data_IF_283087153689
#
_entry.id   IF_283087153689
#
_cell.length_a   1.000
_cell.length_b   1.000
_cell.length_c   1.000
_cell.angle_alpha   90.00
_cell.angle_beta   90.00
_cell.angle_gamma   90.00
#
_symmetry.space_group_name_H-M   'P 1'
#
loop_
_entity.id
_entity.type
_entity.pdbx_description
1 polymer ?
#
# COMPACT_ATOMS: atom_id res chain seq x y z
N UNK A 1 -30.62 5.09 -19.69
CA UNK A 1 -29.63 5.12 -18.55
C UNK A 1 -28.40 4.41 -18.89
N UNK A 2 -28.57 3.09 -19.00
CA UNK A 2 -27.55 2.19 -20.02
C UNK A 2 -27.16 2.96 -21.00
N UNK A 3 -27.82 3.66 -22.47
CA UNK A 3 -27.03 4.32 -23.46
C UNK A 3 -26.04 5.26 -23.30
N UNK A 4 -26.94 5.98 -21.88
CA UNK A 4 -26.13 6.72 -21.66
C UNK A 4 -24.46 6.67 -21.23
N UNK A 5 -24.72 5.94 -20.22
CA UNK A 5 -23.12 5.32 -19.37
C UNK A 5 -22.12 4.54 -20.62
N UNK A 6 -22.60 3.89 -21.55
CA UNK A 6 -22.50 3.15 -22.23
C UNK A 6 -21.75 4.63 -23.67
N UNK A 7 -22.04 5.52 -23.70
CA UNK A 7 -21.73 6.33 -24.71
C UNK A 7 -20.60 7.61 -23.94
N UNK A 8 -20.97 6.98 -22.33
CA UNK A 8 -19.98 8.16 -21.82
C UNK A 8 -18.57 7.00 -21.70
N UNK A 9 -18.51 5.89 -21.42
CA UNK A 9 -17.47 5.20 -21.59
C UNK A 9 -16.89 4.66 -22.68
N UNK A 10 -17.47 5.31 -24.25
CA UNK A 10 -16.72 5.16 -25.41
C UNK A 10 -16.30 6.23 -25.53
N UNK A 11 -16.87 7.48 -25.09
CA UNK A 11 -16.30 8.99 -25.09
C UNK A 11 -15.25 9.14 -24.55
N UNK A 12 -14.49 8.54 -23.29
CA UNK A 12 -13.55 8.56 -22.95
C UNK A 12 -12.82 7.44 -22.65
N UNK A 13 -11.67 7.61 -23.59
CA UNK A 13 -10.47 6.57 -23.77
C UNK A 13 -10.39 5.60 -22.42
N UNK A 14 -10.60 4.26 -22.07
CA UNK A 14 -10.08 4.00 -20.55
C UNK A 14 -8.88 4.79 -20.27
N UNK A 15 -8.00 4.86 -21.10
CA UNK A 15 -6.68 5.43 -21.03
C UNK A 15 -6.63 7.00 -20.44
N UNK A 16 -7.38 7.70 -21.00
CA UNK A 16 -7.74 9.05 -20.38
C UNK A 16 -8.51 9.02 -18.94
N UNK A 17 -9.50 8.37 -18.82
CA UNK A 17 -10.26 7.79 -17.52
C UNK A 17 -8.73 8.01 -16.42
N UNK A 18 -8.38 6.37 -16.46
CA UNK A 18 -7.12 6.07 -15.93
C UNK A 18 -5.81 7.14 -15.89
N UNK A 19 -5.40 8.33 -16.47
CA UNK A 19 -4.47 9.54 -16.45
C UNK A 19 -5.11 10.84 -16.00
N UNK A 20 -6.84 10.90 -15.87
CA UNK A 20 -7.20 11.72 -15.16
C UNK A 20 -7.42 11.83 -13.61
N UNK A 21 -7.83 10.39 -13.38
CA UNK A 21 -8.11 9.77 -12.26
C UNK A 21 -6.41 10.34 -11.37
N UNK A 22 -5.51 9.29 -12.10
CA UNK A 22 -3.81 9.30 -11.49
C UNK A 22 -3.81 10.93 -11.36
N UNK A 23 -3.89 11.75 -12.19
CA UNK A 23 -3.70 13.46 -12.13
C UNK A 23 -4.06 13.69 -10.66
N UNK A 24 -6.00 13.86 -11.00
CA UNK A 24 -6.67 13.95 -9.82
C UNK A 24 -6.02 13.67 -8.40
N UNK A 25 -5.86 12.62 -8.37
CA UNK A 25 -5.51 11.68 -7.15
C UNK A 25 -4.13 12.45 -6.32
N UNK A 26 -3.33 12.52 -7.28
CA UNK A 26 -2.19 12.69 -6.90
C UNK A 26 -1.69 14.71 -6.44
N UNK A 27 -2.60 15.40 -7.43
CA UNK A 27 -2.60 16.38 -7.23
C UNK A 27 -3.75 16.69 -5.78
N UNK A 28 -4.99 15.95 -5.73
CA UNK A 28 -5.96 16.30 -4.68
C UNK A 28 -5.45 15.81 -3.43
N UNK A 29 -4.20 14.67 -3.36
CA UNK A 29 -3.38 14.73 -2.10
C UNK A 29 -2.46 15.44 -1.87
N UNK A 30 -1.65 16.45 -3.14
CA UNK A 30 -0.50 17.46 -2.32
C UNK A 30 -1.55 18.82 -1.90
N UNK A 31 -2.43 18.86 -2.80
CA UNK A 31 -3.48 19.90 -2.26
C UNK A 31 -3.89 20.10 -1.14
N UNK A 32 -4.52 18.88 -0.31
CA UNK A 32 -5.09 18.39 0.37
C UNK A 32 -4.33 18.48 1.27
N UNK A 33 -3.14 18.21 1.08
CA UNK A 33 -1.60 18.13 2.57
C UNK A 33 -1.62 19.71 2.66
N UNK A 34 -1.44 20.23 1.46
CA UNK A 34 -1.05 21.49 1.41
C UNK A 34 -2.08 22.42 2.51
N UNK A 35 -3.48 22.30 2.35
CA UNK A 35 -4.53 22.85 2.94
C UNK A 35 -4.65 22.44 3.69
N UNK A 36 -4.81 21.27 4.18
CA UNK A 36 -4.78 20.86 5.49
C UNK A 36 -4.16 21.02 6.89
N UNK A 37 -2.46 21.07 6.67
CA UNK A 37 -1.42 21.51 7.40
C UNK A 37 -2.03 22.80 8.63
N UNK A 38 -2.09 22.71 9.42
CA UNK A 38 -2.42 23.73 10.43
C UNK A 38 -1.31 24.87 10.22
N UNK A 39 -0.22 24.95 10.06
CA UNK A 39 1.11 25.79 10.29
C UNK A 39 0.78 26.68 8.79
N UNK A 40 1.18 28.13 9.40
CA UNK A 40 0.54 29.41 8.87
C UNK A 40 1.50 29.63 8.02
N UNK A 41 2.64 29.05 7.38
CA UNK A 41 3.69 29.34 6.34
C UNK A 41 3.60 28.97 4.81
N UNK A 42 4.05 29.46 3.82
CA UNK A 42 3.86 28.31 2.26
C UNK A 42 5.04 27.52 2.51
N UNK A 43 6.42 27.85 3.37
CA UNK A 43 7.40 27.25 3.00
C UNK A 43 7.26 25.81 3.84
N UNK A 44 7.03 25.72 4.99
CA UNK A 44 6.41 24.26 5.79
C UNK A 44 5.29 23.78 4.96
N UNK A 45 4.50 24.83 4.53
CA UNK A 45 3.10 23.62 4.08
C UNK A 45 3.82 23.14 2.75
N UNK A 46 4.17 23.65 1.40
CA UNK A 46 5.25 23.24 0.49
C UNK A 46 5.60 21.71 0.53
N UNK A 47 6.59 22.09 1.26
CA UNK A 47 7.62 20.83 2.17
C UNK A 47 6.88 19.73 2.47
N UNK A 48 6.20 19.82 3.38
CA UNK A 48 5.04 19.09 3.75
C UNK A 48 4.05 18.27 2.73
N UNK A 49 3.70 19.11 1.78
CA UNK A 49 2.65 18.67 0.77
C UNK A 49 4.02 17.71 -0.38
N UNK A 50 4.95 18.09 -0.79
CA UNK A 50 5.83 17.51 -1.08
C UNK A 50 6.48 16.27 -0.92
N UNK A 51 6.84 16.21 0.54
CA UNK A 51 7.05 14.92 1.47
C UNK A 51 5.87 13.90 1.44
N UNK A 52 4.32 14.38 1.50
CA UNK A 52 3.59 13.60 1.16
C UNK A 52 3.39 12.78 -0.11
N UNK A 53 3.47 13.49 -1.23
CA UNK A 53 3.52 13.34 -2.59
C UNK A 53 4.58 12.39 -3.07
N UNK A 54 5.87 12.60 -2.43
CA UNK A 54 6.87 11.80 -2.84
C UNK A 54 7.64 11.12 -2.30
N UNK A 55 6.81 10.12 -1.53
CA UNK A 55 6.91 8.91 -0.73
C UNK A 55 7.03 7.45 -1.20
N UNK A 56 7.74 6.97 -1.01
CA UNK A 56 8.14 5.63 -1.38
C UNK A 56 6.61 5.03 -1.68
N UNK A 57 5.74 4.84 -0.83
CA UNK A 57 3.64 4.38 -0.24
C UNK A 57 3.25 4.33 -1.62
N UNK A 58 3.53 6.32 -2.08
CA UNK A 58 2.93 6.10 -3.18
C UNK A 58 3.20 5.74 -4.40
N UNK A 59 4.09 5.70 -4.70
CA UNK A 59 5.43 5.08 -5.84
C UNK A 59 4.72 3.69 -6.30
N UNK A 60 5.22 3.04 -5.39
CA UNK A 60 5.04 1.17 -5.05
C UNK A 60 3.13 0.88 -5.72
N UNK A 61 2.27 2.02 -5.09
CA UNK A 61 0.97 1.84 -5.02
C UNK A 61 0.75 2.30 -6.86
N UNK A 62 1.44 3.70 -7.36
CA UNK A 62 0.82 3.91 -8.64
C UNK A 62 1.35 2.92 -9.69
N UNK A 63 2.37 2.01 -9.20
CA UNK A 63 2.89 0.50 -10.49
C UNK A 63 2.16 -0.24 -10.00
N UNK A 64 1.40 -0.91 -8.96
CA UNK A 64 0.29 -2.05 -8.77
C UNK A 64 -0.82 -1.22 -9.52
N UNK A 65 -1.31 0.04 -10.31
CA UNK A 65 -2.40 0.46 -10.32
C UNK A 65 -3.47 0.40 -9.18
N UNK A 66 -2.93 0.38 -8.01
CA UNK A 66 -4.42 0.91 -6.71
C UNK A 66 -4.76 2.23 -7.10
N UNK A 67 -5.14 1.94 -7.75
CA UNK A 67 -6.26 3.55 -7.75
C UNK A 67 -7.28 4.14 -6.90
N UNK A 68 -7.82 3.31 -6.34
CA UNK A 68 -8.74 3.69 -5.18
C UNK A 68 -8.08 4.08 -3.88
N UNK A 69 -7.00 3.29 -3.24
CA UNK A 69 -5.94 3.30 -2.38
C UNK A 69 -5.90 5.05 -2.57
N UNK A 70 -5.28 5.42 -3.62
CA UNK A 70 -4.44 6.16 -4.21
C UNK A 70 -5.54 7.47 -3.65
N UNK A 71 -6.81 7.49 -4.29
CA UNK A 71 -7.88 8.55 -4.23
C UNK A 71 -8.14 8.47 -2.86
N UNK A 72 -8.17 7.19 -1.98
CA UNK A 72 -8.40 7.44 -0.53
C UNK A 72 -7.37 8.26 -0.02
N UNK A 73 -6.13 8.25 -0.09
CA UNK A 73 -4.93 8.51 0.38
C UNK A 73 -4.79 10.18 -0.11
N UNK A 74 -5.58 10.92 -1.06
CA UNK A 74 -5.78 11.99 -0.94
C UNK A 74 -7.09 12.56 -0.25
N UNK A 75 -7.92 11.97 -0.08
CA UNK A 75 -8.65 12.01 1.09
C UNK A 75 -8.54 12.41 2.49
N UNK A 76 -7.51 11.64 2.94
CA UNK A 76 -7.10 11.01 4.41
C UNK A 76 -6.31 12.65 5.00
N UNK A 77 -5.49 13.51 4.21
CA UNK A 77 -5.56 14.98 4.73
C UNK A 77 -6.68 15.36 5.32
N UNK A 78 -7.47 15.82 4.14
CA UNK A 78 -9.18 16.18 4.33
C UNK A 78 -9.87 15.70 5.22
N UNK A 79 -10.09 14.31 5.95
CA UNK A 79 -10.26 13.70 6.68
C UNK A 79 -9.96 13.84 8.50
N UNK A 80 -8.31 13.93 8.33
CA UNK A 80 -7.76 14.00 9.31
C UNK A 80 -7.95 15.53 10.04
N UNK A 81 -8.31 16.51 8.81
CA UNK A 81 -8.67 18.18 9.41
C UNK A 81 -10.07 17.95 10.16
N UNK A 82 -10.84 17.71 9.10
CA UNK A 82 -12.53 17.34 9.87
C UNK A 82 -12.24 16.92 11.09
N UNK A 83 -11.57 15.71 11.72
CA UNK A 83 -11.38 15.37 12.92
C UNK A 83 -10.90 16.10 13.97
N UNK A 84 -9.91 16.86 13.86
CA UNK A 84 -9.02 17.89 14.28
C UNK A 84 -9.82 18.97 14.57
N UNK A 85 -10.57 19.52 13.84
CA UNK A 85 -11.75 20.68 14.07
C UNK A 85 -12.63 20.27 14.87
N UNK A 86 -13.01 19.07 14.96
CA UNK A 86 -14.15 18.57 16.02
C UNK A 86 -13.36 18.07 17.65
N UNK A 87 -11.67 18.21 17.80
CA UNK A 87 -11.18 18.09 18.73
C UNK A 87 -10.98 19.08 19.11
N UNK A 88 -11.02 20.80 18.40
CA UNK A 88 -10.93 21.91 18.75
C UNK A 88 -11.98 22.96 19.00
N UNK A 89 -12.94 22.16 18.35
CA UNK A 89 -14.31 23.07 18.58
C UNK A 89 -15.46 21.85 18.61
N UNK A 90 -16.02 20.96 19.34
CA UNK A 90 -16.39 20.32 19.38
C UNK A 90 -18.17 21.20 18.65
N UNK A 91 -18.77 20.09 17.83
CA UNK A 91 -19.41 20.46 17.53
C UNK A 91 -20.83 19.46 16.42
N UNK A 92 -21.99 19.67 17.01
CA UNK A 92 -22.57 18.72 15.56
C UNK A 92 -22.55 18.46 13.93
N UNK A 93 -22.77 19.61 14.30
CA UNK A 93 -22.31 20.06 12.66
C UNK A 93 -20.77 19.33 12.37
N UNK A 94 -19.57 19.67 13.16
CA UNK A 94 -18.44 18.90 12.57
C UNK A 94 -18.18 17.52 12.78
N UNK A 95 -18.75 16.73 13.85
CA UNK A 95 -19.45 15.68 13.69
C UNK A 95 -20.22 14.97 12.41
N UNK A 96 -21.24 15.39 12.05
CA UNK A 96 -21.65 14.79 11.24
C UNK A 96 -20.74 14.98 9.40
N UNK A 97 -19.89 15.87 9.40
CA UNK A 97 -18.72 16.30 8.40
C UNK A 97 -17.62 15.61 8.64
N UNK A 98 -17.14 15.52 9.74
CA UNK A 98 -16.40 14.29 9.79
C UNK A 98 -16.56 12.79 9.67
N UNK A 99 -17.51 12.02 9.93
CA UNK A 99 -18.60 10.89 10.13
C UNK A 99 -18.43 10.43 8.36
N UNK A 100 -18.87 11.93 7.28
CA UNK A 100 -19.29 11.52 5.96
C UNK A 100 -18.03 11.64 5.34
N UNK A 101 -16.78 11.82 5.91
CA UNK A 101 -15.73 12.07 5.36
C UNK A 101 -14.97 10.56 5.77
N UNK A 102 -14.87 10.30 7.15
CA UNK A 102 -14.37 9.03 7.35
C UNK A 102 -15.40 7.82 6.81
N UNK A 103 -16.40 8.08 6.71
CA UNK A 103 -17.48 6.91 5.66
C UNK A 103 -16.79 7.05 4.47
N UNK A 104 -16.68 8.41 3.45
CA UNK A 104 -16.15 7.81 2.14
C UNK A 104 -15.33 7.47 1.74
N UNK A 105 -13.65 7.56 3.31
CA UNK A 105 -12.74 7.36 3.09
C UNK A 105 -12.86 5.64 3.38
N UNK A 106 -13.59 4.99 3.87
CA UNK A 106 -14.21 3.77 4.50
C UNK A 106 -14.11 3.09 2.94
N UNK A 107 -15.53 3.71 2.48
CA UNK A 107 -15.98 3.07 1.07
C UNK A 107 -14.97 3.12 0.19
N UNK A 108 -13.81 3.83 0.14
CA UNK A 108 -12.87 4.15 -0.93
C UNK A 108 -11.81 3.19 -0.85
N UNK A 109 -11.33 2.93 0.97
CA UNK A 109 -9.87 2.36 1.22
C UNK A 109 -9.82 1.92 2.53
N UNK A 110 -10.40 0.87 3.29
CA UNK A 110 -10.79 0.54 4.43
C UNK A 110 -9.79 0.69 5.19
N UNK A 111 -8.48 0.30 4.60
CA UNK A 111 -7.01 0.33 5.12
C UNK A 111 -6.63 1.39 5.71
N UNK A 112 -6.67 2.57 5.25
CA UNK A 112 -6.59 4.04 5.56
C UNK A 112 -7.58 4.44 7.08
N UNK A 113 -8.38 4.09 7.07
CA UNK A 113 -9.07 3.75 8.69
C UNK A 113 -7.95 3.65 9.77
N UNK A 114 -7.54 2.66 9.70
CA UNK A 114 -6.25 2.40 10.59
C UNK A 114 -5.42 4.13 11.34
N UNK A 115 -4.46 4.34 9.89
CA UNK A 115 -4.07 5.32 10.05
C UNK A 115 -4.79 6.27 10.63
N UNK A 116 -5.87 6.73 10.11
CA UNK A 116 -6.98 7.62 10.73
C UNK A 116 -7.49 7.84 11.74
N UNK A 117 -7.68 6.48 12.38
CA UNK A 117 -7.96 6.11 13.90
C UNK A 117 -6.33 6.50 14.76
N UNK A 118 -5.45 6.25 14.48
CA UNK A 118 -3.94 6.83 15.40
C UNK A 118 -3.59 8.21 15.47
N UNK A 119 -4.12 8.74 14.36
CA UNK A 119 -4.06 9.80 14.26
C UNK A 119 -5.41 10.97 15.01
N UNK A 120 -6.38 10.37 15.34
CA UNK A 120 -7.48 10.36 16.25
C UNK A 120 -7.27 10.42 17.42
N UNK A 121 -6.49 9.35 18.26
CA UNK A 121 -6.73 8.78 18.96
C UNK A 121 -5.29 9.92 19.89
N UNK A 122 -4.40 9.98 19.11
CA UNK A 122 -3.82 11.38 19.72
C UNK A 122 -4.01 12.25 19.45
N UNK A 123 -5.06 13.16 18.42
CA UNK A 123 -5.20 14.33 18.33
C UNK A 123 -6.49 14.25 20.03
N UNK A 124 -7.27 13.54 19.90
CA UNK A 124 -8.57 13.49 21.21
C UNK A 124 -7.64 13.31 22.79
N UNK A 125 -6.68 12.28 22.55
CA UNK A 125 -5.44 12.85 23.97
C UNK A 125 -4.67 14.04 23.87
N UNK A 126 -4.14 14.52 22.80
CA UNK A 126 -3.79 15.55 23.21
C UNK A 126 -5.56 17.06 23.39
N UNK A 127 -5.96 16.89 22.53
CA UNK A 127 -7.06 18.01 23.11
C UNK A 127 -7.59 17.78 24.19
N UNK A 128 -8.01 16.66 25.52
CA UNK A 128 -8.17 15.82 26.80
C UNK A 128 -7.11 17.12 27.40
N UNK A 129 -5.68 16.63 27.25
CA UNK A 129 -4.80 16.83 28.14
C UNK A 129 -4.81 18.62 28.26
N UNK A 130 -4.96 19.26 27.09
CA UNK A 130 -5.18 20.68 26.98
C UNK A 130 -6.21 21.51 27.49
N UNK A 131 -6.77 20.71 27.60
CA UNK A 131 -8.83 21.19 28.07
C UNK A 131 -9.25 20.33 29.50
N UNK A 132 -8.66 19.49 29.79
CA UNK A 132 -8.67 19.00 31.16
C UNK A 132 -9.64 19.29 32.35
N UNK A 133 -9.97 20.58 32.53
CA UNK A 133 -10.65 21.29 33.55
C UNK A 133 -11.89 21.78 33.06
N UNK A 134 -11.94 21.35 31.55
CA UNK A 134 -12.98 22.14 31.26
C UNK A 134 -14.51 21.14 31.06
N UNK A 135 -15.06 20.72 32.16
CA UNK A 135 -15.85 19.55 32.09
C UNK A 135 -17.14 19.67 30.47
N UNK A 136 -17.24 20.68 30.49
CA UNK A 136 -17.91 20.92 29.30
C UNK A 136 -17.47 20.49 27.87
N UNK A 137 -16.32 20.95 27.60
CA UNK A 137 -15.43 20.65 26.41
C UNK A 137 -15.54 19.21 26.21
N UNK A 138 -15.06 18.31 27.66
CA UNK A 138 -15.24 17.00 27.61
C UNK A 138 -16.28 16.12 27.33
N UNK A 139 -17.38 16.53 27.90
CA UNK A 139 -18.68 16.89 27.43
C UNK A 139 -19.28 16.55 25.80
N UNK A 140 -19.07 17.63 25.56
CA UNK A 140 -19.16 18.41 23.99
C UNK A 140 -18.42 17.09 22.98
N UNK A 141 -17.35 17.26 23.32
CA UNK A 141 -16.17 16.05 22.51
C UNK A 141 -16.78 14.34 22.43
N UNK A 142 -16.69 14.25 24.17
CA UNK A 142 -17.46 13.30 23.91
C UNK A 142 -18.69 12.73 22.95
N UNK A 143 -19.79 13.54 23.22
CA UNK A 143 -21.00 13.81 22.52
C UNK A 143 -20.81 14.05 20.84
N UNK A 144 -19.97 14.22 21.00
CA UNK A 144 -19.50 14.97 19.04
C UNK A 144 -19.05 13.87 18.49
N UNK A 145 -18.20 12.85 19.31
CA UNK A 145 -17.01 11.35 18.98
C UNK A 145 -17.93 10.22 19.08
N UNK A 146 -19.02 10.32 19.99
CA UNK A 146 -19.89 9.39 19.92
C UNK A 146 -21.01 9.38 18.69
N UNK A 147 -21.47 10.56 18.18
CA UNK A 147 -22.31 10.80 17.34
C UNK A 147 -22.10 10.42 15.71
N UNK A 148 -20.12 11.04 15.90
CA UNK A 148 -19.00 10.94 14.59
C UNK A 148 -19.43 9.32 14.27
N UNK A 149 -19.02 8.28 15.24
CA UNK A 149 -18.84 7.14 15.36
C UNK A 149 -20.36 6.35 15.25
N UNK A 150 -21.50 7.05 15.67
CA UNK A 150 -22.78 6.01 15.12
C UNK A 150 -22.62 6.13 13.90
N UNK A 151 -22.92 7.57 13.33
CA UNK A 151 -22.97 8.02 12.00
C UNK A 151 -22.00 6.90 11.11
N UNK A 152 -20.59 6.56 11.03
CA UNK A 152 -19.94 5.76 10.38
C UNK A 152 -20.53 4.79 10.44
N UNK A 153 -20.75 3.90 11.53
CA UNK A 153 -20.98 2.82 11.98
C UNK A 153 -22.49 2.15 11.35
N UNK A 154 -23.31 3.16 11.54
CA UNK A 154 -24.42 2.67 10.90
C UNK A 154 -24.21 2.98 8.96
N UNK A 155 -23.26 4.24 8.24
CA UNK A 155 -22.80 3.96 7.12
C UNK A 155 -22.44 2.39 6.89
N UNK A 156 -21.66 2.44 7.27
CA UNK A 156 -20.68 0.72 7.29
C UNK A 156 -21.74 -0.23 7.86
N UNK A 157 -22.50 -0.50 8.12
CA UNK A 157 -23.44 -1.13 8.27
C UNK A 157 -23.70 -2.58 7.20
N UNK A 158 -24.06 -1.82 6.05
CA UNK A 158 -23.91 -2.58 5.21
C UNK A 158 -22.74 -4.02 4.95
N UNK A 159 -21.66 -3.57 5.34
CA UNK A 159 -20.72 -4.82 5.13
C UNK A 159 -19.69 -5.35 6.40
N UNK A 160 -20.49 -4.35 7.77
CA UNK A 160 -20.18 -5.13 8.81
C UNK A 160 -20.94 -5.76 9.24
N UNK A 161 -22.27 -5.40 9.10
CA UNK A 161 -23.17 -6.95 9.27
C UNK A 161 -23.04 -8.24 9.02
N UNK A 162 -22.91 -8.28 7.55
CA UNK A 162 -22.43 -9.37 7.03
C UNK A 162 -21.56 -10.42 7.66
N UNK A 163 -19.84 -9.40 7.64
CA UNK A 163 -18.91 -10.01 8.23
C UNK A 163 -19.16 -10.27 9.77
N UNK A 164 -19.71 -9.35 10.60
CA UNK A 164 -20.02 -10.18 11.93
C UNK A 164 -20.77 -11.45 12.09
N UNK A 165 -21.57 -11.72 11.03
CA UNK A 165 -22.51 -12.76 10.85
C UNK A 165 -22.02 -13.89 10.29
N UNK A 166 -20.58 -13.71 9.93
CA UNK A 166 -19.94 -14.79 8.95
C UNK A 166 -20.13 -15.16 7.79
N UNK A 167 -21.14 -14.43 7.05
CA UNK A 167 -22.22 -14.62 6.21
C UNK A 167 -22.18 -14.18 4.25
N UNK A 168 -21.08 -13.39 4.79
CA UNK A 168 -19.95 -13.00 3.23
C UNK A 168 -19.26 -13.75 2.98
N UNK A 169 -19.05 -13.23 1.85
CA UNK A 169 -17.86 -13.61 0.55
C UNK A 169 -16.42 -13.16 1.81
N UNK A 170 -16.44 -11.79 2.23
CA UNK A 170 -15.18 -11.44 2.76
C UNK A 170 -15.10 -12.29 4.44
N UNK A 171 -16.08 -12.56 4.74
CA UNK A 171 -15.90 -13.40 6.05
C UNK A 171 -15.08 -14.95 5.88
N UNK A 172 -15.79 -15.46 4.93
CA UNK A 172 -15.26 -16.68 4.58
C UNK A 172 -13.95 -16.61 4.01
N UNK A 173 -13.04 -15.56 2.92
CA UNK A 173 -11.81 -15.08 2.94
C UNK A 173 -10.77 -15.01 3.67
N UNK A 174 -11.35 -13.98 5.00
CA UNK A 174 -10.50 -13.77 5.87
C UNK A 174 -10.51 -15.12 7.00
N UNK A 175 -11.40 -15.91 7.22
CA UNK A 175 -11.49 -17.60 7.90
C UNK A 175 -10.85 -18.16 7.18
N UNK A 176 -10.62 -18.12 5.70
CA UNK A 176 -9.54 -18.44 4.60
C UNK A 176 -7.93 -18.32 4.78
N UNK A 177 -7.65 -17.39 5.56
CA UNK A 177 -6.21 -16.37 5.37
C UNK A 177 -5.91 -17.26 6.60
N UNK A 178 -4.93 -18.21 6.24
CA UNK A 178 -4.21 -18.65 7.30
C UNK A 178 -2.59 -17.66 7.43
N UNK A 179 -1.79 -18.30 8.89
CA UNK A 179 -0.90 -17.76 8.94
C UNK A 179 0.42 -17.55 8.13
N UNK A 180 0.46 -18.85 7.26
CA UNK A 180 1.02 -18.83 5.90
C UNK A 180 1.02 -17.50 5.10
N UNK A 181 -0.08 -17.20 4.53
CA UNK A 181 -0.72 -16.03 4.30
C UNK A 181 -0.19 -14.73 4.48
N UNK A 182 -0.41 -14.47 5.86
CA UNK A 182 0.20 -13.34 6.66
C UNK A 182 1.37 -13.03 6.60
N UNK A 183 2.03 -14.28 6.70
CA UNK A 183 4.01 -14.53 6.65
C UNK A 183 4.19 -13.98 4.73
N UNK A 184 3.43 -14.25 4.25
CA UNK A 184 3.92 -13.90 3.01
C UNK A 184 3.36 -12.67 2.23
N UNK A 185 2.42 -11.92 3.06
CA UNK A 185 1.78 -10.40 2.72
C UNK A 185 2.72 -9.45 3.93
N UNK A 186 3.35 -9.83 4.91
CA UNK A 186 4.25 -9.19 5.35
C UNK A 186 5.19 -7.97 4.91
N UNK A 187 5.45 -7.25 6.04
CA UNK A 187 6.40 -5.90 5.35
C UNK A 187 7.80 -6.74 5.61
N UNK A 188 8.94 -6.88 4.67
CA UNK A 188 10.34 -7.39 4.57
C UNK A 188 11.06 -5.99 4.95
N UNK A 189 11.88 -6.38 5.92
CA UNK A 189 13.09 -5.40 6.45
C UNK A 189 13.97 -5.28 5.41
N UNK A 190 14.67 -4.16 5.45
CA UNK A 190 15.97 -4.14 4.58
C UNK A 190 17.09 -5.17 5.67
N UNK A 191 17.97 -5.84 4.83
CA UNK A 191 19.34 -6.78 5.54
C UNK A 191 20.33 -6.12 6.24
N UNK A 192 20.27 -4.03 5.55
CA UNK A 192 20.59 -3.27 6.21
C UNK A 192 20.52 -2.21 7.88
N UNK A 193 19.01 -1.76 7.56
CA UNK A 193 18.37 -1.49 8.34
C UNK A 193 17.41 -1.65 9.31
N UNK A 194 17.13 -3.00 9.09
CA UNK A 194 15.88 -3.77 9.76
C UNK A 194 14.37 -3.58 9.49
N UNK A 195 13.17 -3.57 10.37
CA UNK A 195 11.85 -3.42 9.74
C UNK A 195 11.39 -2.10 10.38
N UNK A 196 11.75 -1.45 11.42
CA UNK A 196 11.54 -0.22 12.28
C UNK A 196 11.85 0.95 11.06
N UNK A 197 13.09 1.32 10.65
CA UNK A 197 13.59 2.40 9.97
C UNK A 197 12.50 2.16 8.37
N UNK A 198 12.45 1.10 7.98
CA UNK A 198 11.82 0.36 6.77
C UNK A 198 10.23 1.16 7.21
N UNK A 199 9.71 0.99 8.14
CA UNK A 199 8.00 1.13 8.22
C UNK A 199 8.04 2.69 8.15
N UNK A 200 8.99 3.32 8.83
CA UNK A 200 9.25 4.83 9.43
C UNK A 200 8.96 5.00 8.27
N UNK A 201 10.15 5.01 6.48
CA UNK A 201 10.17 5.12 5.83
C UNK A 201 9.06 4.99 4.54
N UNK A 202 8.19 4.60 5.38
CA UNK A 202 6.79 4.29 4.03
C UNK A 202 7.51 2.81 3.24
N UNK A 203 8.68 2.64 3.55
CA UNK A 203 9.56 1.07 2.92
C UNK A 203 9.23 -0.06 3.48
N UNK A 204 9.57 -0.85 2.57
CA UNK A 204 9.18 -2.77 2.51
C UNK A 204 8.18 -2.92 2.56
N UNK A 205 7.99 -2.83 0.88
CA UNK A 205 6.55 -3.29 0.23
C UNK A 205 6.80 -5.07 -0.22
N UNK A 206 5.88 -6.03 0.13
CA UNK A 206 6.27 -7.39 0.43
C UNK A 206 6.33 -7.58 -1.09
N UNK A 207 5.94 -7.00 -2.50
CA UNK A 207 6.37 -7.82 -3.52
C UNK A 207 7.45 -6.93 -3.99
N UNK A 208 8.30 -5.89 -3.48
CA UNK A 208 9.62 -5.59 -3.83
C UNK A 208 10.39 -6.97 -3.55
N UNK A 209 10.43 -8.03 -2.47
CA UNK A 209 11.30 -8.97 -2.04
C UNK A 209 10.94 -10.16 -2.86
N UNK A 210 9.27 -10.28 -3.28
CA UNK A 210 8.88 -11.00 -4.63
C UNK A 210 9.17 -11.02 -5.68
N UNK A 211 10.14 -9.58 -6.17
CA UNK A 211 10.44 -9.72 -7.16
C UNK A 211 9.59 -9.39 -8.41
N UNK A 212 8.71 -8.98 -7.81
CA UNK A 212 7.52 -8.23 -8.99
C UNK A 212 7.77 -7.13 -9.19
N UNK A 213 8.70 -6.49 -8.95
CA UNK A 213 9.68 -5.03 -9.60
C UNK A 213 10.84 -5.45 -10.32
N UNK A 214 10.83 -5.70 -11.72
CA UNK A 214 12.06 -5.86 -12.47
C UNK A 214 12.61 -4.53 -12.35
N UNK A 215 13.25 -3.85 -11.85
CA UNK A 215 14.07 -2.68 -11.81
C UNK A 215 15.42 -2.52 -10.66
N UNK A 216 16.11 -3.52 -10.21
CA UNK A 216 17.28 -3.45 -9.38
C UNK A 216 17.46 -5.28 -9.47
N UNK A 217 18.67 -5.08 -10.42
CA UNK A 217 19.44 -6.29 -10.51
C UNK A 217 19.37 -7.55 -10.11
N UNK A 218 19.23 -8.66 -11.58
CA UNK A 218 20.13 -9.71 -11.18
C UNK A 218 21.10 -9.71 -10.35
N UNK A 219 21.19 -9.32 -9.10
CA UNK A 219 22.47 -9.94 -7.92
C UNK A 219 22.62 -11.04 -7.84
N UNK A 220 23.20 -11.79 -9.20
CA UNK A 220 23.91 -13.45 -9.23
C UNK A 220 24.86 -12.89 -8.08
N UNK A 221 25.26 -13.34 -6.84
CA UNK A 221 26.01 -13.44 -6.09
C UNK A 221 26.69 -14.50 -7.35
N UNK A 222 27.97 -13.61 -7.72
CA UNK A 222 29.29 -14.40 -8.33
C UNK A 222 29.78 -15.22 -7.54
N UNK A 223 28.84 -16.78 -7.79
CA UNK A 223 29.93 -18.08 -7.55
C UNK A 223 31.24 -18.38 -8.36
N UNK A 224 32.01 -18.76 -8.05
CA UNK A 224 33.12 -18.96 -8.57
C UNK A 224 33.23 -19.97 -9.96
N UNK A 225 31.71 -20.24 -10.73
CA UNK A 225 32.00 -20.57 -11.78
C UNK A 225 31.07 -20.25 -13.04
N UNK A 226 30.92 -19.00 -12.39
CA UNK A 226 30.42 -17.87 -13.54
C UNK A 226 28.70 -18.19 -13.96
N UNK A 227 27.84 -19.08 -13.65
CA UNK A 227 26.61 -19.65 -13.68
C UNK A 227 25.20 -18.45 -13.07
N UNK A 228 24.81 -18.17 -13.80
CA UNK A 228 23.83 -17.50 -12.50
C UNK A 228 22.48 -18.42 -12.87
N UNK A 229 21.83 -18.46 -11.78
CA UNK A 229 20.77 -18.92 -11.46
C UNK A 229 19.44 -18.39 -11.12
N UNK A 230 18.51 -18.28 -11.91
CA UNK A 230 17.57 -17.58 -11.29
C UNK A 230 16.78 -18.13 -9.61
N UNK A 231 16.34 -17.24 -8.95
CA UNK A 231 15.70 -17.44 -7.33
C UNK A 231 14.51 -18.55 -7.98
N UNK A 232 14.94 -19.85 -7.71
CA UNK A 232 14.00 -21.34 -7.75
C UNK A 232 12.53 -20.39 -7.08
N UNK A 233 11.45 -19.76 -7.52
CA UNK A 233 10.10 -19.78 -7.51
C UNK A 233 9.53 -20.91 -7.09
N UNK A 234 10.05 -20.99 -5.68
CA UNK A 234 8.56 -22.29 -5.00
C UNK A 234 7.11 -22.45 -4.55
N UNK A 235 6.44 -22.14 -5.58
CA UNK A 235 4.85 -22.36 -5.38
C UNK A 235 4.70 -23.68 -4.30
N UNK A 236 4.05 -23.29 -3.13
CA UNK A 236 3.32 -24.26 -2.50
C UNK A 236 2.35 -24.92 -2.83
N UNK A 237 2.15 -25.47 -4.29
CA UNK A 237 1.42 -26.20 -5.22
C UNK A 237 0.93 -27.90 -3.98
N UNK A 238 -0.12 -27.87 -3.40
CA UNK A 238 -0.49 -28.82 -2.18
C UNK A 238 -1.05 -29.67 -3.58
N UNK A 239 -0.63 -30.77 -3.63
CA UNK A 239 -1.19 -31.96 -4.31
C UNK A 239 -0.82 -32.79 -5.49
N UNK A 240 0.19 -33.04 -5.70
CA UNK A 240 0.66 -33.95 -6.94
C UNK A 240 1.56 -34.85 -6.48
N UNK A 241 1.91 -35.99 -6.10
CA UNK A 241 2.47 -36.84 -5.87
C UNK A 241 4.39 -36.99 -6.33
N UNK A 242 5.14 -37.22 -5.83
CA UNK A 242 6.64 -36.98 -6.10
C UNK A 242 7.03 -37.94 -6.98
N UNK A 243 7.32 -37.23 -7.88
CA UNK A 243 8.56 -38.08 -8.86
C UNK A 243 9.71 -37.68 -9.03
N UNK A 244 10.67 -38.93 -8.56
CA UNK A 244 11.96 -38.50 -8.27
C UNK A 244 12.84 -37.63 -9.45
N UNK A 245 13.08 -36.57 -9.13
CA UNK A 245 13.86 -35.94 -10.28
C UNK A 245 15.34 -36.36 -10.15
N UNK A 246 15.36 -37.22 -10.85
CA UNK A 246 17.51 -37.03 -11.03
C UNK A 246 18.23 -35.79 -11.95
N UNK A 247 19.38 -35.62 -11.53
CA UNK A 247 19.68 -34.75 -11.94
C UNK A 247 19.94 -34.52 -13.12
N UNK A 248 19.23 -33.63 -14.18
CA UNK A 248 19.86 -33.35 -15.78
C UNK A 248 21.36 -33.55 -15.51
N UNK A 249 21.96 -34.49 -16.70
CA UNK A 249 23.72 -34.21 -16.91
C UNK A 249 23.06 -33.03 -18.09
N UNK A 250 24.41 -32.45 -17.63
CA UNK A 250 25.18 -31.12 -18.91
C UNK A 250 24.24 -31.85 -20.59
N UNK A 251 23.63 -31.69 -20.97
CA UNK A 251 23.42 -31.66 -22.79
C UNK A 251 24.57 -31.43 -23.20
N UNK A 252 25.63 -32.19 -23.64
CA UNK A 252 26.14 -32.57 -24.79
C UNK A 252 25.84 -32.16 -26.29
N UNK A 253 26.58 -31.63 -27.07
CA UNK A 253 26.53 -30.51 -28.08
C UNK A 253 26.22 -31.91 -29.14
N UNK A 254 25.54 -32.60 -29.71
CA UNK A 254 25.06 -32.71 -31.00
C UNK A 254 24.40 -32.83 -32.27
N UNK A 255 24.78 -31.32 -32.67
CA UNK A 255 24.66 -31.41 -34.34
C UNK A 255 26.24 -30.82 -35.09
N UNK A 256 26.84 -31.93 -35.75
CA UNK A 256 28.08 -31.64 -36.61
C UNK A 256 27.40 -31.06 -37.43
N UNK A 257 27.72 -30.09 -38.13
CA UNK A 257 28.30 -29.87 -39.70
C UNK A 257 29.34 -28.90 -39.75
N UNK A 258 30.76 -28.51 -39.14
CA UNK A 258 31.46 -28.34 -40.10
C UNK A 258 31.74 -27.01 -40.46
N UNK A 259 32.20 -25.93 -40.20
CA UNK A 259 33.07 -24.89 -40.59
C UNK A 259 34.70 -24.63 -39.68
N UNK A 260 35.47 -24.53 -40.25
CA UNK A 260 36.99 -24.79 -39.36
C UNK A 260 37.50 -23.01 -40.10
N UNK A 261 37.80 -22.27 -38.88
CA UNK A 261 38.70 -21.12 -39.53
C UNK A 261 38.81 -20.31 -37.53
N UNK A 262 40.36 -20.57 -37.02
CA UNK A 262 41.02 -20.03 -36.26
C UNK A 262 40.89 -20.17 -34.91
N UNK A 263 42.30 -20.35 -33.82
CA UNK A 263 42.85 -19.33 -33.03
C UNK A 263 42.01 -19.33 -31.82
N UNK A 264 42.95 -19.59 -30.39
CA UNK A 264 43.49 -19.99 -30.35
C UNK A 264 43.62 -20.35 -28.46
N UNK A 265 44.28 -21.51 -27.80
CA UNK A 265 44.49 -21.55 -26.35
C UNK A 265 44.67 -20.70 -25.25
N UNK A 266 43.96 -20.69 -24.31
CA UNK A 266 44.60 -20.31 -22.91
C UNK A 266 45.21 -21.22 -22.52
N UNK A 267 46.89 -21.63 -22.64
CA UNK A 267 47.68 -22.47 -22.14
C UNK A 267 47.86 -21.91 -20.29
N UNK A 268 47.73 -22.58 -19.47
CA UNK A 268 48.55 -22.73 -18.50
C UNK A 268 49.39 -23.72 -17.46
N UNK A 269 50.72 -22.87 -18.18
CA UNK A 269 51.77 -23.78 -17.44
C UNK A 269 51.67 -24.24 -15.90
N UNK A 270 52.05 -25.35 -15.08
CA UNK A 270 53.13 -25.31 -14.23
C UNK A 270 52.81 -25.02 -13.11
N UNK A 271 52.40 -25.39 -11.84
CA UNK A 271 53.48 -25.56 -11.24
C UNK A 271 53.19 -26.50 -9.75
N UNK A 272 53.97 -27.79 -9.09
CA UNK A 272 53.90 -28.45 -7.86
C UNK A 272 52.96 -28.17 -7.38
N UNK A 273 52.93 -29.62 -6.51
CA UNK A 273 54.03 -30.80 -6.40
C UNK A 273 52.68 -32.07 -6.15
#
# INVERSE_FOLDING_TARGET
MEAALAILAAAVSAQVAAKVLILGALFGAAFAAYRCLPTGGFVPRAVASTVYLMNPFVYGRLQYGHLFLLAGYALLPWTASCLRQIVQRPSRRGAIIAAAATALLGMLEVQLLIPLAVLSVVAVITGLVSNRQNWRYVRDLFASLALALLLVATASSYWLIPLLLGSGLEARTIAATGQADVNAYSAVGDPRLGLLPNLLGLYGFWAEANGRFTRSAARCSRDRDGCCSPPAFKLPLRGRPSVGHRPAHCLSRRFGIRDRSKRQPCRADDSLA
#
